data_IF_756577802335
#
_entry.id   IF_756577802335
#
_cell.length_a   1.000
_cell.length_b   1.000
_cell.length_c   1.000
_cell.angle_alpha   90.00
_cell.angle_beta   90.00
_cell.angle_gamma   90.00
#
_symmetry.space_group_name_H-M   'P 1'
#
loop_
_entity.id
_entity.type
_entity.pdbx_description
1 polymer ?
#
# COMPACT_ATOMS: atom_id res chain seq x y z
N UNK A 1 -30.74 -3.91 -18.73
CA UNK A 1 -30.53 -2.57 -19.47
C UNK A 1 -29.41 -2.08 -18.54
N UNK A 2 -28.26 -2.33 -19.06
CA UNK A 2 -26.85 -2.11 -18.35
C UNK A 2 -27.04 -0.53 -18.92
N UNK A 3 -26.87 0.63 -17.63
CA UNK A 3 -27.08 2.02 -17.63
C UNK A 3 -25.50 2.49 -18.12
N UNK A 4 -25.40 3.09 -19.09
CA UNK A 4 -24.52 3.22 -19.67
C UNK A 4 -23.32 4.41 -18.49
N UNK A 5 -24.40 5.43 -17.68
CA UNK A 5 -23.86 5.88 -16.86
C UNK A 5 -23.37 5.24 -15.56
N UNK A 6 -23.67 4.00 -15.13
CA UNK A 6 -23.19 2.82 -14.51
C UNK A 6 -21.69 2.29 -14.73
N UNK A 7 -21.05 1.97 -16.04
CA UNK A 7 -20.23 1.29 -16.56
C UNK A 7 -19.12 2.81 -17.08
N UNK A 8 -19.42 3.81 -17.15
CA UNK A 8 -18.61 5.14 -17.31
C UNK A 8 -18.43 5.23 -15.75
N UNK A 9 -19.43 5.35 -14.66
CA UNK A 9 -18.75 5.65 -13.24
C UNK A 9 -17.63 4.47 -12.89
N UNK A 10 -17.97 3.35 -13.47
CA UNK A 10 -16.99 2.41 -12.76
C UNK A 10 -15.90 2.33 -13.60
N UNK A 11 -15.67 2.66 -14.86
CA UNK A 11 -14.52 2.86 -15.60
C UNK A 11 -13.73 4.13 -15.12
N UNK A 12 -14.14 5.38 -14.52
CA UNK A 12 -13.43 6.34 -14.20
C UNK A 12 -12.92 6.14 -12.92
N UNK A 13 -13.87 5.20 -12.09
CA UNK A 13 -13.29 4.90 -10.61
C UNK A 13 -11.67 4.08 -11.01
N UNK A 14 -12.23 3.18 -11.76
CA UNK A 14 -10.86 2.36 -11.49
C UNK A 14 -9.91 2.89 -12.52
N UNK A 15 -9.97 3.98 -13.13
CA UNK A 15 -8.85 4.53 -13.97
C UNK A 15 -8.33 5.23 -12.81
N UNK A 16 -8.81 6.38 -12.13
CA UNK A 16 -8.76 6.77 -11.01
C UNK A 16 -8.03 6.25 -9.93
N UNK A 17 -7.96 5.24 -9.36
CA UNK A 17 -7.84 4.18 -8.31
C UNK A 17 -5.95 3.88 -9.27
N UNK A 18 -5.97 3.28 -10.12
CA UNK A 18 -4.77 3.11 -11.06
C UNK A 18 -3.50 4.47 -11.06
N UNK A 19 -4.20 5.62 -11.18
CA UNK A 19 -3.63 6.80 -10.74
C UNK A 19 -3.01 6.88 -9.69
N UNK A 20 -3.47 6.64 -8.49
CA UNK A 20 -3.39 6.67 -6.89
C UNK A 20 -2.57 5.86 -6.78
N UNK A 21 -2.47 4.50 -7.80
CA UNK A 21 -1.30 3.13 -7.33
C UNK A 21 -0.32 3.91 -7.54
N UNK A 22 -0.18 4.78 -9.35
CA UNK A 22 0.91 4.77 -9.51
C UNK A 22 1.70 6.42 -9.70
N UNK A 23 1.03 7.15 -8.56
CA UNK A 23 1.58 8.41 -7.92
C UNK A 23 2.22 7.77 -6.41
N UNK A 24 1.54 7.07 -6.00
CA UNK A 24 2.15 6.42 -4.69
C UNK A 24 3.02 5.96 -4.70
N UNK A 25 3.81 4.64 -5.58
CA UNK A 25 4.93 4.19 -6.27
C UNK A 25 5.84 5.26 -6.57
N UNK A 26 5.50 6.27 -7.60
CA UNK A 26 6.60 7.23 -8.02
C UNK A 26 6.86 8.31 -6.23
N UNK A 27 5.99 8.50 -5.42
CA UNK A 27 6.09 9.24 -4.13
C UNK A 27 7.27 8.36 -3.42
N UNK A 28 7.06 7.25 -3.52
CA UNK A 28 7.67 6.30 -3.10
C UNK A 28 9.09 6.09 -3.56
N UNK A 29 9.62 6.12 -4.64
CA UNK A 29 10.82 6.17 -5.56
C UNK A 29 11.52 7.26 -5.42
N UNK A 30 10.41 8.56 -5.05
CA UNK A 30 11.30 10.19 -4.75
C UNK A 30 11.95 10.58 -3.88
N UNK A 31 11.24 9.21 -2.56
CA UNK A 31 11.64 9.64 -1.21
C UNK A 31 12.33 8.48 -0.32
N UNK A 32 13.57 8.65 0.21
CA UNK A 32 14.19 8.12 0.95
C UNK A 32 13.43 7.50 2.21
N UNK A 33 12.19 8.39 2.56
CA UNK A 33 11.66 8.07 3.72
C UNK A 33 10.63 7.34 3.96
N UNK A 34 10.18 6.56 5.31
CA UNK A 34 9.16 6.15 5.99
C UNK A 34 8.07 6.38 5.20
N UNK A 35 6.57 5.42 5.87
CA UNK A 35 5.47 6.10 5.76
C UNK A 35 5.40 6.96 7.32
N UNK A 36 5.33 6.50 8.16
CA UNK A 36 5.60 6.82 9.64
C UNK A 36 7.31 6.80 10.05
N UNK A 37 7.76 8.05 10.72
CA UNK A 37 9.01 8.10 11.69
C UNK A 37 8.52 7.40 13.12
N UNK A 38 9.56 6.65 13.73
CA UNK A 38 9.20 5.82 14.78
C UNK A 38 10.04 6.81 15.64
N UNK A 39 9.30 7.02 16.77
CA UNK A 39 10.22 7.31 18.36
C UNK A 39 10.06 6.65 19.07
N UNK A 40 10.57 6.56 20.27
CA UNK A 40 9.95 5.86 21.56
C UNK A 40 9.81 7.22 22.46
N UNK A 41 8.47 6.35 23.50
CA UNK A 41 8.85 6.98 24.80
C UNK A 41 9.48 6.69 26.05
N UNK A 42 8.98 7.09 26.78
CA UNK A 42 10.25 7.39 28.03
C UNK A 42 9.63 5.61 29.03
N UNK A 43 8.70 4.97 28.37
CA UNK A 43 8.30 3.31 28.62
C UNK A 43 9.64 2.70 28.03
N UNK A 44 9.24 3.10 26.22
CA UNK A 44 10.35 2.46 25.16
C UNK A 44 8.99 2.28 24.61
N UNK A 45 7.69 2.52 24.54
CA UNK A 45 6.23 2.27 23.59
C UNK A 45 6.94 2.74 22.29
N UNK A 46 6.39 2.47 20.70
CA UNK A 46 6.96 3.18 19.65
C UNK A 46 5.88 4.08 19.61
N UNK A 47 6.33 5.22 19.20
CA UNK A 47 5.31 6.86 18.85
C UNK A 47 5.68 6.91 17.21
N UNK A 48 4.68 6.70 16.21
CA UNK A 48 4.35 6.83 15.09
C UNK A 48 3.52 7.82 14.96
N UNK A 49 4.91 9.40 13.86
CA UNK A 49 4.74 9.94 13.83
C UNK A 49 4.10 9.85 12.00
N UNK A 50 3.73 10.97 11.57
CA UNK A 50 2.69 10.71 10.08
C UNK A 50 4.38 11.58 9.05
N UNK A 51 4.27 10.88 8.00
CA UNK A 51 5.60 11.81 7.10
C UNK A 51 4.92 11.55 6.00
N UNK A 52 5.36 11.91 4.66
CA UNK A 52 4.89 12.58 3.44
C UNK A 52 4.14 11.23 2.45
N UNK A 53 4.79 9.98 2.88
CA UNK A 53 4.17 9.12 2.47
C UNK A 53 2.67 8.19 3.04
N UNK A 54 2.37 8.48 4.67
CA UNK A 54 1.72 8.43 4.97
C UNK A 54 0.43 8.48 4.09
N UNK A 55 -0.58 7.63 3.98
CA UNK A 55 -1.92 7.21 3.53
C UNK A 55 -2.96 6.76 3.97
N UNK A 56 -4.24 6.91 4.23
CA UNK A 56 -5.01 6.21 5.14
C UNK A 56 -5.49 4.92 4.72
N UNK A 57 -5.65 4.12 5.94
CA UNK A 57 -6.18 2.56 5.42
C UNK A 57 -6.86 2.20 4.76
N UNK A 58 -7.92 3.36 4.29
CA UNK A 58 -8.92 2.56 3.49
C UNK A 58 -8.65 3.56 1.89
N UNK A 59 -7.58 4.50 2.07
CA UNK A 59 -7.23 4.43 0.40
C UNK A 59 -6.57 3.35 0.18
N UNK A 60 -5.44 2.93 0.88
CA UNK A 60 -4.82 1.95 0.95
C UNK A 60 -5.64 0.44 0.36
N UNK A 61 -6.98 -0.06 1.28
CA UNK A 61 -7.94 -1.28 0.84
C UNK A 61 -8.37 -1.12 -0.24
N UNK A 62 -8.33 0.17 -1.08
CA UNK A 62 -9.21 0.05 -2.55
C UNK A 62 -8.02 0.04 -3.17
N UNK A 63 -6.97 0.78 -3.54
CA UNK A 63 -5.74 0.47 -3.66
C UNK A 63 -5.41 -1.22 -3.83
N UNK A 64 -4.92 -2.08 -2.82
CA UNK A 64 -5.09 -3.25 -2.24
C UNK A 64 -6.16 -4.27 -3.34
N UNK A 65 -7.63 -4.12 -2.80
CA UNK A 65 -8.31 -4.67 -3.63
C UNK A 65 -8.56 -4.62 -5.27
N UNK A 66 -8.20 -3.64 -5.32
CA UNK A 66 -8.26 -2.88 -7.00
C UNK A 66 -7.44 -3.93 -7.50
N UNK A 67 -5.83 -3.83 -7.29
CA UNK A 67 -4.87 -4.47 -8.10
C UNK A 67 -4.58 -5.95 -7.75
N UNK A 68 -4.95 -6.40 -6.52
CA UNK A 68 -5.47 -8.07 -6.41
C UNK A 68 -5.91 -8.95 -7.54
N UNK A 69 -6.83 -7.63 -8.07
CA UNK A 69 -7.87 -8.39 -9.48
C UNK A 69 -6.69 -8.48 -10.85
N UNK A 70 -5.83 -8.40 -11.01
CA UNK A 70 -5.40 -7.75 -11.81
C UNK A 70 -4.47 -9.21 -11.85
N UNK A 71 -4.24 -9.58 -13.65
CA UNK A 71 -3.27 -10.47 -14.00
C UNK A 71 -1.81 -9.12 -14.17
N UNK A 72 -1.00 -10.06 -14.49
CA UNK A 72 1.03 -9.48 -14.09
C UNK A 72 0.58 -8.56 -15.20
N UNK A 73 0.72 -9.28 -16.55
CA UNK A 73 0.83 -9.24 -17.85
C UNK A 73 0.66 -7.92 -18.31
N UNK A 74 -0.21 -7.38 -17.69
CA UNK A 74 -1.35 -6.20 -18.52
C UNK A 74 -1.05 -5.03 -17.75
N UNK A 75 -0.01 -4.71 -16.75
CA UNK A 75 0.15 -4.17 -15.98
C UNK A 75 1.34 -3.17 -15.95
N UNK A 76 1.44 -1.70 -16.11
CA UNK A 76 2.37 -1.12 -15.78
C UNK A 76 3.24 -1.31 -14.69
N UNK A 77 4.24 -1.04 -14.79
CA UNK A 77 5.41 -1.09 -13.67
C UNK A 77 5.18 -0.67 -12.76
N UNK A 78 4.91 0.33 -12.07
CA UNK A 78 4.20 0.93 -10.71
C UNK A 78 3.10 0.08 -10.51
N UNK A 79 2.31 -0.39 -11.43
CA UNK A 79 1.03 -1.79 -10.78
C UNK A 79 1.62 -2.82 -10.30
N UNK A 80 2.75 -2.79 -10.91
CA UNK A 80 3.70 -4.66 -10.63
C UNK A 80 4.27 -4.33 -9.20
N UNK A 81 4.86 -3.34 -9.31
CA UNK A 81 6.00 -3.09 -8.08
C UNK A 81 5.14 -3.13 -6.76
N UNK A 82 4.17 -2.07 -6.89
CA UNK A 82 2.83 -1.79 -5.66
C UNK A 82 2.07 -3.59 -5.62
N UNK A 83 1.88 -4.03 -6.91
CA UNK A 83 1.15 -5.59 -6.18
C UNK A 83 2.33 -6.47 -5.79
N UNK A 84 3.46 -6.28 -5.85
CA UNK A 84 4.35 -7.40 -5.26
C UNK A 84 4.76 -7.12 -3.80
N UNK A 85 4.64 -5.85 -3.86
CA UNK A 85 5.14 -4.98 -2.28
C UNK A 85 3.93 -5.36 -1.60
N UNK A 86 2.54 -5.43 -1.85
CA UNK A 86 1.18 -5.96 -1.34
C UNK A 86 1.07 -7.60 -1.21
N UNK A 87 1.89 -8.05 -1.87
CA UNK A 87 2.00 -9.87 -1.60
C UNK A 87 2.98 -10.03 -0.53
N UNK A 88 4.15 -9.30 -1.30
CA UNK A 88 5.77 -9.75 -0.02
C UNK A 88 5.68 -9.69 1.02
N UNK A 89 4.60 -8.23 2.01
CA UNK A 89 4.22 -8.11 2.85
C UNK A 89 3.01 -9.07 3.63
N UNK A 90 2.33 -9.46 2.88
CA UNK A 90 1.32 -10.45 3.35
C UNK A 90 -0.43 -9.67 3.72
N UNK A 91 0.36 -8.21 3.01
CA UNK A 91 -1.04 -7.22 3.46
C UNK A 91 -2.46 -7.66 3.68
N UNK A 92 -3.11 -7.47 4.65
CA UNK A 92 -4.31 -7.97 5.04
C UNK A 92 -4.94 -6.78 5.47
N UNK A 93 -6.64 -7.12 4.97
CA UNK A 93 -7.59 -5.39 5.96
C UNK A 93 -8.47 -6.83 6.60
N UNK A 94 -8.40 -6.39 7.65
CA UNK A 94 -9.35 -6.96 8.66
C UNK A 94 -10.57 -5.87 8.89
N UNK A 95 -11.97 -6.06 9.35
CA UNK A 95 -12.81 -5.03 9.77
C UNK A 95 -12.37 -5.21 11.16
N UNK A 96 -11.79 -5.81 12.10
CA UNK A 96 -11.56 -6.24 13.39
C UNK A 96 -10.36 -5.55 13.78
N UNK A 97 -9.42 -5.37 13.32
CA UNK A 97 -8.51 -5.10 13.67
C UNK A 97 -7.53 -4.23 12.87
N UNK A 98 -8.28 -3.81 11.46
CA UNK A 98 -7.50 -2.90 10.13
C UNK A 98 -6.43 -3.43 9.44
N UNK A 99 -5.78 -2.73 9.24
CA UNK A 99 -4.51 -2.99 7.84
C UNK A 99 -3.66 -3.87 9.06
N UNK A 100 -3.07 -4.98 8.71
CA UNK A 100 -2.41 -5.79 9.04
C UNK A 100 -1.43 -6.21 7.98
N UNK A 101 -0.35 -6.90 8.51
CA UNK A 101 0.57 -7.70 7.85
C UNK A 101 1.75 -8.63 8.79
N UNK A 102 2.12 -9.69 8.30
CA UNK A 102 3.50 -10.14 9.14
C UNK A 102 4.58 -9.58 8.92
N UNK A 103 5.65 -9.35 10.28
CA UNK A 103 6.52 -8.97 10.53
C UNK A 103 7.49 -9.60 9.36
N UNK A 104 8.92 -9.42 9.14
CA UNK A 104 9.89 -9.78 8.12
C UNK A 104 10.08 -11.44 8.52
N UNK A 105 10.24 -11.95 10.27
CA UNK A 105 10.25 -13.27 10.69
C UNK A 105 9.04 -13.98 10.33
N UNK A 106 7.96 -13.59 9.55
CA UNK A 106 6.67 -14.16 9.23
C UNK A 106 6.19 -14.90 10.97
N UNK A 107 6.71 -14.19 12.14
CA UNK A 107 6.43 -14.37 13.42
C UNK A 107 5.19 -13.66 14.21
N UNK A 108 4.59 -12.36 13.76
CA UNK A 108 4.13 -11.63 14.85
C UNK A 108 3.50 -10.58 13.41
N UNK A 109 2.13 -10.17 13.93
CA UNK A 109 1.40 -9.04 13.11
C UNK A 109 2.36 -7.95 13.80
N UNK A 110 2.25 -6.84 12.82
CA UNK A 110 2.43 -5.74 13.17
C UNK A 110 1.26 -4.41 13.28
N UNK A 111 1.20 -3.84 14.12
CA UNK A 111 0.21 -2.15 13.79
C UNK A 111 -0.29 -1.79 12.29
N UNK A 112 -0.86 -1.27 11.95
CA UNK A 112 -0.99 -0.31 11.01
C UNK A 112 0.17 0.48 10.75
N UNK A 113 0.53 1.71 11.10
CA UNK A 113 1.67 2.58 11.19
C UNK A 113 2.90 1.91 10.89
N UNK A 114 3.50 0.17 11.47
CA UNK A 114 4.40 -0.60 11.21
C UNK A 114 4.22 -1.22 9.87
N UNK A 115 3.10 -1.69 9.68
CA UNK A 115 2.59 -2.40 8.12
C UNK A 115 2.99 -1.64 6.87
N UNK A 116 2.31 -0.24 7.20
CA UNK A 116 2.52 0.85 6.06
C UNK A 116 4.38 1.17 5.68
N UNK A 117 5.21 1.30 6.86
CA UNK A 117 6.30 0.97 6.98
C UNK A 117 6.98 0.15 5.93
N UNK A 118 6.96 -1.37 6.75
CA UNK A 118 6.92 -2.55 5.74
C UNK A 118 6.38 -2.28 4.29
N UNK A 119 5.64 -2.27 3.92
CA UNK A 119 4.58 -2.22 2.63
C UNK A 119 6.01 -1.02 1.58
N UNK A 120 6.16 0.03 2.34
CA UNK A 120 6.87 1.30 1.42
C UNK A 120 8.24 1.06 1.13
N UNK A 121 9.03 0.05 2.19
CA UNK A 121 10.52 -0.56 2.37
C UNK A 121 9.93 -1.52 1.38
N UNK A 122 9.17 -2.86 1.33
CA UNK A 122 9.18 -3.33 0.12
C UNK A 122 8.94 -3.14 -1.32
N UNK A 123 7.95 -1.97 -1.45
CA UNK A 123 7.98 -1.87 -2.82
C UNK A 123 9.43 -0.92 -3.36
N UNK A 124 9.71 0.00 -2.62
CA UNK A 124 11.12 0.97 -2.81
C UNK A 124 12.03 -0.42 -3.22
N UNK A 125 12.26 -1.24 -2.26
CA UNK A 125 13.51 -2.36 -2.45
C UNK A 125 12.98 -3.28 -3.86
N UNK A 126 12.40 -3.42 -4.25
CA UNK A 126 11.87 -3.72 -5.57
C UNK A 126 11.75 -3.11 -7.04
N UNK A 127 11.80 -1.49 -6.74
CA UNK A 127 12.17 -0.60 -7.75
C UNK A 127 13.91 -0.52 -7.79
N UNK A 128 14.31 -0.69 -6.40
CA UNK A 128 15.66 -0.66 -6.20
C UNK A 128 16.80 -1.96 -6.80
N UNK A 129 15.90 -3.27 -6.80
CA UNK A 129 16.95 -4.52 -7.25
C UNK A 129 16.66 -4.74 -8.85
N UNK A 130 16.81 -3.78 -9.52
CA UNK A 130 16.73 -3.21 -11.10
C UNK A 130 17.71 -2.67 -11.97
#
# INVERSE_FOLDING_TARGET
MTNHTAILSDLLLRAEIKRQIERYVEAIAASSEPAYHVSYDHAGDPLYHPASLTISAVQLKQMHDFIMTFEEETMSEALRVFQYGCRRVGLEFSTLVGMVCLNEHENGYLCSEASLNWLVKCVRDSLDAR
#
